data_IF_022774452503
#
_entry.id   IF_022774452503
#
_cell.length_a   1.000
_cell.length_b   1.000
_cell.length_c   1.000
_cell.angle_alpha   90.00
_cell.angle_beta   90.00
_cell.angle_gamma   90.00
#
_symmetry.space_group_name_H-M   'P 1'
#
loop_
_entity.id
_entity.type
_entity.pdbx_description
1 polymer ?
#
# COMPACT_ATOMS: atom_id res chain seq x y z
N UNK A 1 29.11 16.75 0.90
CA UNK A 1 28.64 17.39 1.78
C UNK A 1 26.88 17.82 1.00
N UNK A 2 27.00 16.79 0.59
CA UNK A 2 25.19 17.27 -0.65
C UNK A 2 24.56 15.50 -0.29
N UNK A 3 24.43 15.29 0.40
CA UNK A 3 23.27 14.05 0.46
C UNK A 3 22.17 13.77 1.19
N UNK A 4 21.83 15.43 1.46
CA UNK A 4 20.89 15.98 2.18
C UNK A 4 19.25 16.51 1.54
N UNK A 5 19.32 17.10 0.29
CA UNK A 5 18.75 18.04 -0.33
C UNK A 5 17.60 17.09 -0.90
N UNK A 6 17.62 15.99 -1.51
CA UNK A 6 16.48 15.48 -2.29
C UNK A 6 15.78 14.79 -1.52
N UNK A 7 16.02 13.71 -0.58
CA UNK A 7 15.98 12.92 0.48
C UNK A 7 14.67 14.21 1.47
N UNK A 8 15.03 14.94 1.56
CA UNK A 8 14.38 16.14 2.58
C UNK A 8 13.11 16.28 2.34
N UNK A 9 12.75 16.70 0.52
CA UNK A 9 11.59 17.02 0.52
C UNK A 9 10.21 16.31 0.86
N UNK A 10 10.59 14.88 0.89
CA UNK A 10 9.38 13.18 1.14
C UNK A 10 9.70 13.54 2.34
N UNK A 11 10.39 13.64 3.15
CA UNK A 11 10.57 13.40 4.42
C UNK A 11 9.55 14.65 5.36
N UNK A 12 9.46 16.13 4.63
CA UNK A 12 9.44 17.02 5.60
C UNK A 12 8.02 16.97 6.82
N UNK A 13 6.82 16.61 5.14
CA UNK A 13 5.55 16.59 5.53
C UNK A 13 5.58 15.73 6.88
N UNK A 14 5.77 14.76 7.09
CA UNK A 14 5.34 13.71 8.23
C UNK A 14 6.29 13.53 9.38
N UNK A 15 7.54 13.65 8.95
CA UNK A 15 8.91 13.60 9.64
C UNK A 15 9.47 14.67 10.22
N UNK A 16 9.09 15.79 9.72
CA UNK A 16 9.88 17.13 9.58
C UNK A 16 9.63 17.79 11.53
N UNK A 17 10.84 18.16 11.50
CA UNK A 17 10.97 18.66 13.00
C UNK A 17 10.04 20.24 12.72
N UNK A 18 8.84 20.06 13.48
CA UNK A 18 8.26 21.39 13.71
C UNK A 18 8.36 22.06 14.55
N UNK A 19 8.76 23.06 14.87
CA UNK A 19 9.76 24.47 15.53
C UNK A 19 10.84 24.96 14.88
N UNK A 20 11.15 26.25 15.64
CA UNK A 20 11.86 27.10 15.63
C UNK A 20 12.86 27.13 16.99
N UNK A 21 13.76 26.55 17.24
CA UNK A 21 14.86 26.86 18.53
C UNK A 21 14.76 24.90 19.07
N UNK A 22 14.54 25.46 20.35
CA UNK A 22 14.80 23.58 21.24
C UNK A 22 13.67 22.71 21.36
N UNK A 23 12.26 23.52 21.15
CA UNK A 23 11.17 22.77 20.35
C UNK A 23 10.66 21.95 19.94
N UNK A 24 11.29 21.09 19.06
CA UNK A 24 11.31 20.55 17.76
C UNK A 24 10.10 19.42 18.36
N UNK A 25 9.07 19.66 17.51
CA UNK A 25 7.74 18.64 17.46
C UNK A 25 7.69 17.69 16.33
N UNK A 26 7.95 16.64 16.81
CA UNK A 26 7.33 15.65 15.38
C UNK A 26 6.36 15.41 15.48
N UNK A 27 5.72 15.32 13.88
CA UNK A 27 4.47 15.04 13.36
C UNK A 27 3.80 13.36 13.89
N UNK A 28 3.12 12.81 15.11
CA UNK A 28 2.93 11.62 15.50
C UNK A 28 1.22 11.22 15.34
N UNK A 29 0.54 12.10 14.50
CA UNK A 29 -0.59 11.65 14.39
C UNK A 29 -1.14 11.38 12.98
N UNK A 30 -0.57 10.04 12.96
CA UNK A 30 -0.95 9.26 11.80
C UNK A 30 -2.09 8.24 12.05
N UNK A 31 -2.96 8.32 13.31
CA UNK A 31 -4.03 7.64 12.66
C UNK A 31 -4.83 8.70 12.26
N UNK A 32 -4.85 10.09 13.26
CA UNK A 32 -5.74 11.05 12.29
C UNK A 32 -5.59 11.92 11.31
N UNK A 33 -4.24 11.50 10.62
CA UNK A 33 -4.03 11.79 9.25
C UNK A 33 -4.63 11.28 8.25
N UNK A 34 -4.54 9.04 8.52
CA UNK A 34 -5.21 8.36 7.49
C UNK A 34 -7.23 8.76 7.78
N UNK A 35 -7.36 9.23 8.83
CA UNK A 35 -9.00 9.46 9.02
C UNK A 35 -8.90 10.67 8.14
N UNK A 36 -8.22 11.68 7.98
CA UNK A 36 -8.24 12.73 7.31
C UNK A 36 -8.43 12.52 5.71
N UNK A 37 -7.25 11.44 5.36
CA UNK A 37 -7.54 10.83 4.06
C UNK A 37 -8.47 9.91 3.89
N UNK A 38 -9.35 9.41 4.46
CA UNK A 38 -10.15 8.48 4.30
C UNK A 38 -11.85 9.32 4.07
N UNK A 39 -11.99 10.80 4.57
CA UNK A 39 -12.86 11.56 4.35
C UNK A 39 -12.67 12.28 3.25
N UNK A 40 -11.20 13.15 2.96
CA UNK A 40 -11.01 13.97 1.36
C UNK A 40 -11.05 12.47 0.53
N UNK A 41 -10.84 10.94 0.57
CA UNK A 41 -10.90 10.27 -0.87
C UNK A 41 -12.16 9.64 -0.89
N UNK A 42 -13.19 9.62 0.20
CA UNK A 42 -14.82 9.77 0.15
C UNK A 42 -15.51 10.42 -0.23
N UNK A 43 -15.27 11.45 0.01
CA UNK A 43 -15.57 13.28 -0.98
C UNK A 43 -15.54 13.31 -1.59
N UNK A 44 -14.20 12.81 -2.43
CA UNK A 44 -13.64 12.86 -3.42
C UNK A 44 -14.35 11.54 -4.69
N UNK A 45 -14.34 10.58 -4.09
CA UNK A 45 -14.99 9.75 -4.78
C UNK A 45 -16.66 10.14 -5.06
N UNK A 46 -17.51 10.52 -3.75
CA UNK A 46 -18.57 11.20 -4.10
C UNK A 46 -18.64 12.10 -5.38
N UNK A 47 -18.01 13.13 -5.36
CA UNK A 47 -17.83 14.27 -6.30
C UNK A 47 -17.81 13.23 -7.84
N UNK A 48 -17.02 12.40 -8.25
CA UNK A 48 -16.68 11.55 -9.17
C UNK A 48 -17.87 10.85 -9.87
N UNK A 49 -18.38 10.10 -8.45
CA UNK A 49 -19.50 9.95 -9.02
C UNK A 49 -20.97 10.55 -9.54
N UNK A 50 -20.99 11.87 -8.94
CA UNK A 50 -21.97 12.62 -9.54
C UNK A 50 -21.53 13.01 -10.69
N UNK A 51 -20.54 13.30 -11.18
CA UNK A 51 -19.85 14.39 -11.89
C UNK A 51 -19.80 13.35 -13.30
N UNK A 52 -19.47 11.86 -13.09
CA UNK A 52 -18.91 10.71 -14.16
C UNK A 52 -19.77 9.67 -14.24
N UNK A 53 -20.61 9.44 -13.17
CA UNK A 53 -21.39 8.15 -13.68
C UNK A 53 -22.88 8.02 -13.08
N UNK A 54 -23.18 8.93 -13.03
CA UNK A 54 -25.05 9.37 -12.37
C UNK A 54 -24.89 8.66 -11.41
N UNK A 55 -26.77 8.40 -10.85
CA UNK A 55 -26.86 7.42 -9.69
C UNK A 55 -27.17 6.07 -10.26
N UNK A 56 -26.18 5.44 -10.57
CA UNK A 56 -26.42 3.65 -10.42
C UNK A 56 -26.42 3.49 -9.20
N UNK A 57 -27.21 2.76 -8.76
CA UNK A 57 -27.62 2.62 -7.38
C UNK A 57 -26.52 1.06 -7.63
N UNK A 58 -25.56 1.30 -6.27
CA UNK A 58 -24.80 -0.07 -6.05
C UNK A 58 -24.90 -1.72 -5.68
N UNK A 59 -25.41 -2.40 -5.74
CA UNK A 59 -26.22 -3.59 -5.28
C UNK A 59 -25.19 -4.21 -4.29
N UNK A 60 -23.95 -4.23 -4.09
CA UNK A 60 -22.93 -4.85 -3.15
C UNK A 60 -23.45 -4.76 -1.70
N UNK A 61 -23.02 -5.90 -1.08
CA UNK A 61 -23.93 -5.96 -0.13
C UNK A 61 -22.81 -5.15 1.15
N UNK A 62 -23.55 -4.16 1.95
CA UNK A 62 -22.57 -3.43 3.06
C UNK A 62 -21.38 -4.35 4.09
N UNK A 63 -21.59 -5.48 4.36
CA UNK A 63 -21.02 -6.05 5.18
C UNK A 63 -19.27 -6.72 4.37
N UNK A 64 -19.82 -6.77 3.39
CA UNK A 64 -17.94 -6.90 2.24
C UNK A 64 -17.62 -5.55 2.85
N UNK A 65 -18.16 -4.29 2.30
CA UNK A 65 -17.46 -3.14 2.62
C UNK A 65 -16.95 -2.99 3.96
N UNK A 66 -17.72 -3.36 5.01
CA UNK A 66 -16.77 -3.81 6.33
C UNK A 66 -16.03 -4.41 6.55
N UNK A 67 -16.09 -5.60 5.57
CA UNK A 67 -14.68 -6.77 6.20
C UNK A 67 -13.43 -5.75 5.43
N UNK A 68 -13.60 -5.55 4.26
CA UNK A 68 -13.10 -5.14 3.46
C UNK A 68 -12.07 -3.60 4.11
N UNK A 69 -13.13 -3.21 4.62
CA UNK A 69 -12.05 -1.80 5.60
C UNK A 69 -11.58 -2.14 6.36
N UNK A 70 -12.05 -3.14 7.28
CA UNK A 70 -11.36 -3.60 8.65
C UNK A 70 -9.90 -4.51 8.26
N UNK A 71 -9.93 -5.13 7.15
CA UNK A 71 -8.88 -6.05 6.90
C UNK A 71 -7.77 -4.79 6.40
N UNK A 72 -7.94 -3.72 5.50
CA UNK A 72 -7.52 -2.96 5.38
C UNK A 72 -7.10 -1.78 6.47
N UNK A 73 -7.54 -1.35 7.45
CA UNK A 73 -6.99 -0.40 8.28
C UNK A 73 -6.55 -1.69 9.50
N UNK A 74 -6.28 -3.57 9.72
CA UNK A 74 -5.97 -3.66 10.78
C UNK A 74 -4.23 -4.24 9.85
N UNK A 75 -4.41 -4.21 8.27
CA UNK A 75 -3.26 -4.30 7.17
C UNK A 75 -2.37 -3.26 8.15
N UNK A 76 -2.64 -2.00 7.62
CA UNK A 76 -2.32 -0.62 8.17
C UNK A 76 -1.49 -0.91 9.17
N UNK A 77 -2.25 -0.95 10.29
CA UNK A 77 -1.65 -0.98 11.88
C UNK A 77 -1.01 -1.74 12.28
N UNK A 78 -1.07 -3.00 11.71
CA UNK A 78 -0.23 -3.96 11.49
C UNK A 78 1.31 -3.70 11.26
N UNK A 79 1.38 -3.30 9.97
CA UNK A 79 2.56 -2.41 9.23
C UNK A 79 3.08 -1.42 10.07
N UNK A 80 2.09 -0.83 10.59
CA UNK A 80 2.67 0.53 11.25
C UNK A 80 3.00 0.57 12.37
N UNK A 81 2.80 -0.95 12.62
CA UNK A 81 3.39 -1.56 14.51
C UNK A 81 4.88 -2.57 14.29
N UNK A 82 4.95 -3.09 13.10
CA UNK A 82 5.98 -3.54 12.70
C UNK A 82 7.32 -2.78 12.42
N UNK A 83 6.96 -1.47 12.12
CA UNK A 83 7.85 -0.39 11.88
C UNK A 83 8.69 0.31 13.31
N UNK A 84 7.94 -0.19 14.52
CA UNK A 84 8.73 -0.48 15.95
C UNK A 84 9.87 -1.46 15.84
N UNK A 85 10.00 -2.63 15.24
CA UNK A 85 10.67 -3.47 15.42
C UNK A 85 11.67 -3.86 14.51
N UNK A 86 11.11 -3.79 13.27
CA UNK A 86 11.81 -3.63 12.16
C UNK A 86 12.44 -2.38 11.17
N UNK A 87 13.76 -2.66 10.60
CA UNK A 87 13.90 -1.50 9.81
C UNK A 87 13.31 -1.06 8.70
N UNK A 88 13.21 0.16 8.49
CA UNK A 88 12.14 0.43 7.19
C UNK A 88 12.97 -0.25 5.65
N UNK A 89 13.76 -0.65 5.37
CA UNK A 89 14.49 -1.76 4.30
C UNK A 89 13.66 -3.20 4.41
N UNK A 90 13.74 -3.40 5.51
CA UNK A 90 13.35 -4.93 5.92
C UNK A 90 11.61 -4.73 5.66
N UNK A 91 11.05 -3.42 6.07
CA UNK A 91 9.36 -3.17 5.91
C UNK A 91 8.97 -3.40 3.98
N UNK A 92 9.80 -2.23 3.30
CA UNK A 92 9.66 -2.10 2.06
C UNK A 92 9.66 -3.60 1.41
N UNK A 93 10.91 -4.18 1.56
CA UNK A 93 11.11 -5.45 1.00
C UNK A 93 10.01 -6.79 1.67
N UNK A 94 9.65 -6.77 2.77
CA UNK A 94 8.06 -7.51 2.89
C UNK A 94 6.86 -7.06 2.22
N UNK A 95 6.60 -5.57 2.33
CA UNK A 95 5.67 -5.15 1.43
C UNK A 95 5.77 -5.18 0.18
N UNK A 96 6.88 -5.70 -0.79
CA UNK A 96 6.99 -5.59 -1.83
C UNK A 96 6.52 -7.34 -2.37
N UNK A 97 6.92 -8.06 -0.89
CA UNK A 97 5.87 -9.52 -1.26
C UNK A 97 4.52 -9.60 -1.13
N UNK A 98 3.40 -8.40 -1.21
CA UNK A 98 1.95 -8.62 -1.23
C UNK A 98 1.40 -9.18 -2.27
N UNK A 99 2.41 -9.42 -3.48
CA UNK A 99 1.57 -10.53 -4.31
C UNK A 99 1.37 -11.88 -4.48
N UNK A 100 2.61 -12.27 -3.71
CA UNK A 100 2.24 -13.87 -3.20
C UNK A 100 1.06 -14.29 -2.48
N UNK A 101 0.74 -13.57 -0.71
CA UNK A 101 -0.68 -13.62 -0.23
C UNK A 101 -1.76 -13.74 -1.00
N UNK A 102 -2.11 -12.28 -1.97
CA UNK A 102 -2.53 -11.82 -2.34
C UNK A 102 -3.32 -12.95 -3.53
N UNK A 103 -2.41 -13.48 -4.33
CA UNK A 103 -1.88 -14.63 -5.13
C UNK A 103 -2.62 -15.91 -4.62
N UNK A 104 -2.21 -16.25 -3.17
CA UNK A 104 -2.25 -17.84 -2.50
C UNK A 104 -4.05 -17.42 -1.62
N UNK A 105 -3.80 -16.60 -1.17
CA UNK A 105 -5.92 -16.04 -0.60
C UNK A 105 -6.84 -15.77 -1.96
N UNK A 106 -6.47 -15.51 -3.18
CA UNK A 106 -7.36 -15.66 -4.18
C UNK A 106 -7.71 -16.75 -5.13
N UNK A 107 -6.46 -18.08 -4.50
CA UNK A 107 -6.84 -19.22 -5.20
C UNK A 107 -7.67 -20.00 -4.21
N UNK A 108 -7.32 -19.66 -3.25
CA UNK A 108 -8.02 -20.77 -1.23
C UNK A 108 -9.59 -20.26 -1.22
N UNK A 109 -9.51 -18.60 -1.85
CA UNK A 109 -11.11 -18.78 -0.74
C UNK A 109 -11.88 -17.90 -1.79
N UNK A 110 -11.57 -17.21 -3.47
CA UNK A 110 -12.03 -17.19 -4.29
C UNK A 110 -12.25 -18.35 -5.50
N UNK A 111 -11.46 -19.40 -5.49
CA UNK A 111 -11.08 -20.51 -6.10
C UNK A 111 -10.37 -20.25 -7.87
N UNK A 112 -9.78 -19.09 -7.95
CA UNK A 112 -9.14 -18.74 -8.98
C UNK A 112 -8.30 -19.42 -9.42
N UNK A 113 -8.25 -19.71 -10.94
CA UNK A 113 -7.40 -20.80 -11.64
C UNK A 113 -7.00 -19.48 -12.44
N UNK A 114 -5.12 -19.28 -11.85
CA UNK A 114 -4.27 -18.18 -12.72
C UNK A 114 -3.96 -19.23 -13.65
N UNK A 115 -2.99 -19.11 -14.88
CA UNK A 115 -2.06 -19.63 -15.35
C UNK A 115 -0.85 -19.78 -14.64
N UNK A 116 -0.03 -20.88 -14.88
CA UNK A 116 0.82 -21.23 -14.26
C UNK A 116 2.21 -20.09 -14.94
N UNK A 117 2.25 -19.69 -15.56
CA UNK A 117 2.83 -18.63 -16.24
C UNK A 117 2.50 -17.35 -15.03
N UNK A 118 1.48 -16.81 -14.45
CA UNK A 118 1.37 -16.01 -13.61
C UNK A 118 1.88 -16.39 -12.16
N UNK A 119 2.26 -17.37 -11.97
CA UNK A 119 2.95 -17.63 -10.49
C UNK A 119 4.43 -17.63 -10.71
N UNK A 120 4.88 -18.22 -12.15
CA UNK A 120 6.06 -17.72 -12.50
C UNK A 120 6.42 -16.10 -12.33
N UNK A 121 5.58 -15.63 -12.88
CA UNK A 121 6.26 -14.13 -13.14
C UNK A 121 5.63 -12.86 -11.49
N UNK A 122 5.09 -13.31 -10.98
CA UNK A 122 4.88 -13.37 -9.38
C UNK A 122 6.49 -13.59 -8.65
N UNK A 123 6.60 -14.87 -9.05
CA UNK A 123 7.42 -15.43 -8.41
C UNK A 123 8.84 -14.51 -8.86
N UNK A 124 9.01 -14.24 -9.61
CA UNK A 124 10.43 -13.66 -10.58
C UNK A 124 10.33 -11.93 -9.91
N UNK A 125 9.32 -11.57 -9.84
CA UNK A 125 9.30 -10.10 -9.67
C UNK A 125 9.30 -10.38 -7.88
N UNK A 126 8.69 -11.05 -7.07
CA UNK A 126 9.18 -11.03 -5.70
C UNK A 126 10.50 -11.63 -5.63
N UNK A 127 11.22 -12.51 -5.78
CA UNK A 127 12.35 -12.57 -5.64
C UNK A 127 13.50 -11.73 -6.69
N UNK A 128 13.40 -10.90 -7.44
CA UNK A 128 13.94 -9.72 -8.01
C UNK A 128 13.84 -9.00 -7.66
N UNK A 129 12.50 -8.29 -6.85
CA UNK A 129 12.96 -7.15 -5.69
C UNK A 129 13.68 -7.46 -4.16
N UNK A 130 13.36 -8.72 -4.17
CA UNK A 130 14.14 -9.56 -2.63
C UNK A 130 15.74 -9.42 -2.99
N UNK A 131 16.02 -9.53 -4.29
CA UNK A 131 17.34 -9.63 -4.03
C UNK A 131 18.13 -8.59 -4.32
N UNK A 132 17.43 -7.18 -4.71
CA UNK A 132 17.50 -6.08 -5.05
C UNK A 132 17.45 -5.48 -3.92
N UNK A 133 17.04 -5.86 -2.69
CA UNK A 133 16.58 -4.87 -1.48
C UNK A 133 17.51 -6.11 -0.63
N UNK A 134 17.84 -6.84 -0.69
CA UNK A 134 19.43 -7.45 -0.30
C UNK A 134 20.53 -7.14 -0.19
N UNK A 135 20.61 -6.60 1.32
CA UNK A 135 21.73 -5.89 1.93
C UNK A 135 22.75 -7.50 2.33
N UNK A 136 23.97 -7.84 2.16
CA UNK A 136 24.64 -8.58 2.96
C UNK A 136 25.07 -8.06 3.97
N UNK A 137 24.67 -8.18 5.55
CA UNK A 137 24.89 -7.81 6.31
C UNK A 137 26.09 -8.10 7.10
N UNK A 138 27.05 -7.86 6.87
CA UNK A 138 28.77 -7.96 7.25
C UNK A 138 28.85 -8.43 9.19
N UNK A 139 27.76 -9.15 9.35
CA UNK A 139 27.73 -9.12 10.65
C UNK A 139 26.08 -10.37 11.38
N UNK A 140 26.16 -11.37 10.60
CA UNK A 140 25.29 -12.94 11.52
C UNK A 140 26.48 -13.62 11.01
N UNK A 141 27.59 -13.95 11.73
CA UNK A 141 27.73 -15.29 11.98
C UNK A 141 27.02 -15.90 13.52
N UNK A 142 25.85 -15.72 13.56
CA UNK A 142 25.00 -16.94 14.42
C UNK A 142 24.34 -17.34 13.92
N UNK A 143 24.41 -19.11 13.82
CA UNK A 143 23.05 -19.56 13.37
C UNK A 143 22.72 -19.30 15.01
N UNK A 144 21.28 -19.19 14.93
CA UNK A 144 20.33 -19.19 16.19
C UNK A 144 18.65 -19.11 15.25
N UNK A 145 18.05 -20.20 16.35
CA UNK A 145 16.83 -21.11 15.93
C UNK A 145 15.98 -19.89 15.34
N UNK A 146 15.12 -20.40 14.15
CA UNK A 146 14.05 -19.77 13.34
C UNK A 146 13.07 -20.00 14.12
N UNK A 147 13.02 -18.55 15.27
CA UNK A 147 12.10 -17.90 15.70
C UNK A 147 11.34 -16.49 14.90
N UNK A 148 10.56 -16.21 13.80
CA UNK A 148 10.44 -15.16 13.21
C UNK A 148 10.11 -14.04 14.37
N UNK A 149 10.76 -12.96 14.30
CA UNK A 149 10.66 -11.45 15.53
C UNK A 149 9.38 -11.18 15.58
N UNK A 150 8.94 -10.79 16.20
CA UNK A 150 7.61 -10.12 16.49
C UNK A 150 7.09 -9.31 15.30
N UNK A 151 8.33 -8.01 14.55
CA UNK A 151 7.67 -7.40 13.79
C UNK A 151 7.84 -8.35 12.31
N UNK A 152 8.49 -9.64 11.91
CA UNK A 152 7.99 -10.15 10.73
C UNK A 152 7.15 -10.65 10.94
N UNK A 153 6.66 -11.48 12.26
CA UNK A 153 5.08 -11.73 12.32
C UNK A 153 4.03 -10.54 11.94
N UNK A 154 3.99 -9.82 12.95
CA UNK A 154 3.41 -8.35 12.50
C UNK A 154 3.36 -7.81 10.88
N UNK A 155 4.47 -7.85 10.37
CA UNK A 155 4.55 -7.97 8.75
C UNK A 155 3.63 -8.78 7.87
N UNK A 156 3.91 -9.79 8.14
CA UNK A 156 3.23 -11.52 7.67
C UNK A 156 1.63 -11.23 7.72
N UNK A 157 1.01 -10.98 8.77
CA UNK A 157 -0.48 -10.47 9.49
C UNK A 157 -0.61 -9.17 8.79
N UNK A 158 0.00 -8.13 8.30
CA UNK A 158 -0.18 -6.73 7.90
C UNK A 158 -0.45 -7.75 5.58
N UNK A 159 0.45 -8.48 5.85
CA UNK A 159 0.37 -8.74 3.99
C UNK A 159 -0.93 -9.55 4.27
N UNK A 160 -0.95 -10.55 4.85
CA UNK A 160 -2.17 -11.72 5.03
C UNK A 160 -3.14 -11.08 5.22
N UNK A 161 -3.70 -9.57 5.76
CA UNK A 161 -4.68 -8.77 5.59
C UNK A 161 -4.63 -8.03 4.54
N UNK A 162 -3.76 -7.44 4.05
CA UNK A 162 -3.54 -7.21 2.54
C UNK A 162 -4.10 -7.49 1.47
N UNK A 163 -3.56 -8.91 1.54
CA UNK A 163 -4.52 -10.25 0.86
C UNK A 163 -6.06 -10.15 0.75
N UNK A 164 -6.09 -10.22 2.36
CA UNK A 164 -7.88 -10.46 2.41
C UNK A 164 -8.74 -9.42 1.77
N UNK A 165 -8.29 -7.85 2.08
CA UNK A 165 -8.59 -6.54 1.40
C UNK A 165 -9.02 -6.80 -0.79
N UNK A 166 -7.44 -8.06 -0.55
CA UNK A 166 -7.53 -7.89 -2.51
C UNK A 166 -8.71 -8.63 -2.74
N UNK A 167 -8.81 -9.96 -1.55
CA UNK A 167 -9.99 -11.14 -2.06
C UNK A 167 -11.09 -10.34 -1.86
N UNK A 168 -11.19 -9.63 -0.59
CA UNK A 168 -12.24 -9.02 -0.60
C UNK A 168 -13.64 -8.07 -1.85
N UNK A 169 -11.72 -7.57 -2.50
CA UNK A 169 -12.15 -6.33 -3.75
C UNK A 169 -12.54 -7.15 -4.80
N UNK A 170 -11.96 -8.10 -4.91
CA UNK A 170 -12.01 -9.07 -5.92
C UNK A 170 -13.18 -9.42 -6.51
N UNK A 171 -14.01 -10.14 -4.83
CA UNK A 171 -15.39 -10.54 -4.74
C UNK A 171 -16.45 -9.66 -5.31
N UNK A 172 -16.39 -8.65 -4.75
CA UNK A 172 -16.88 -7.45 -5.02
C UNK A 172 -16.67 -7.20 -6.30
N UNK A 173 -15.77 -6.61 -6.92
CA UNK A 173 -15.95 -6.39 -8.57
C UNK A 173 -16.47 -7.83 -9.66
N UNK A 174 -15.83 -9.01 -8.82
CA UNK A 174 -16.58 -10.24 -9.99
C UNK A 174 -18.22 -10.18 -9.51
N UNK A 175 -18.46 -10.22 -8.63
CA UNK A 175 -19.99 -10.76 -8.31
C UNK A 175 -21.15 -9.69 -7.84
N UNK A 176 -21.10 -8.24 -8.07
CA UNK A 176 -21.40 -7.44 -8.54
C UNK A 176 -21.37 -5.93 -8.97
N UNK A 177 -19.78 -6.30 -9.63
CA UNK A 177 -19.48 -5.79 -10.63
C UNK A 177 -19.12 -4.18 -10.21
N UNK A 178 -19.15 -3.78 -9.10
CA UNK A 178 -19.03 -2.54 -8.48
C UNK A 178 -17.91 -1.62 -9.12
N UNK A 179 -18.11 -0.27 -9.32
CA UNK A 179 -17.93 0.54 -9.78
C UNK A 179 -16.83 0.78 -8.78
N UNK A 180 -15.49 1.49 -9.43
CA UNK A 180 -14.39 2.07 -8.92
C UNK A 180 -14.38 2.83 -7.69
N UNK A 181 -15.45 3.97 -8.71
CA UNK A 181 -15.65 4.80 -7.25
C UNK A 181 -16.83 4.40 -5.94
N UNK A 182 -17.41 4.03 -6.29
CA UNK A 182 -18.62 3.62 -5.33
C UNK A 182 -17.91 2.42 -4.63
N UNK A 183 -16.78 1.27 -4.92
CA UNK A 183 -15.69 1.03 -3.90
C UNK A 183 -15.13 1.86 -3.07
N UNK A 184 -14.42 2.85 -3.86
CA UNK A 184 -13.35 3.39 -2.98
C UNK A 184 -14.51 4.55 -1.95
N UNK A 185 -15.83 4.55 -2.40
CA UNK A 185 -16.35 5.47 -1.26
C UNK A 185 -17.07 4.56 -0.38
N UNK A 186 -17.37 3.62 -0.43
CA UNK A 186 -17.76 2.62 0.24
C UNK A 186 -16.76 1.97 1.36
N UNK A 187 -15.47 1.64 0.85
CA UNK A 187 -15.05 1.54 1.87
C UNK A 187 -14.30 2.45 2.60
N UNK A 188 -13.86 3.86 2.44
CA UNK A 188 -14.01 4.68 3.02
C UNK A 188 -14.54 5.46 3.98
N UNK A 189 -15.72 5.48 3.51
CA UNK A 189 -16.97 5.86 4.56
C UNK A 189 -16.63 4.91 5.39
N UNK A 190 -16.43 3.33 5.71
CA UNK A 190 -16.60 1.88 6.53
C UNK A 190 -14.89 2.70 7.22
N UNK A 191 -14.02 2.61 6.81
CA UNK A 191 -12.86 3.34 7.20
C UNK A 191 -12.92 4.32 8.34
N UNK A 192 -13.43 5.65 7.75
CA UNK A 192 -13.89 6.75 8.52
C UNK A 192 -14.50 6.53 9.47
N UNK A 193 -15.56 5.73 9.94
CA UNK A 193 -16.74 5.38 11.29
C UNK A 193 -15.67 4.46 11.70
N UNK A 194 -14.75 3.25 11.79
CA UNK A 194 -14.20 2.52 12.41
C UNK A 194 -12.83 3.40 13.23
N UNK A 195 -11.83 4.35 11.88
CA UNK A 195 -10.99 5.20 12.37
C UNK A 195 -11.48 6.20 13.36
N UNK A 196 -12.54 6.57 13.17
CA UNK A 196 -12.78 7.69 13.88
C UNK A 196 -13.58 7.70 15.31
N UNK A 197 -14.20 6.09 15.33
CA UNK A 197 -14.26 5.65 16.77
C UNK A 197 -12.82 5.64 17.57
N UNK A 198 -11.63 4.84 17.18
CA UNK A 198 -10.28 4.95 17.30
C UNK A 198 -9.54 6.02 17.71
N UNK A 199 -9.77 7.08 16.89
CA UNK A 199 -8.91 8.56 17.40
C UNK A 199 -9.66 9.32 18.11
N UNK A 200 -11.29 9.36 18.24
CA UNK A 200 -11.71 9.73 19.34
C UNK A 200 -11.62 9.01 20.54
N UNK A 201 -11.73 7.86 20.32
CA UNK A 201 -11.10 6.87 22.04
C UNK A 201 -9.61 7.05 22.54
N UNK A 202 -8.72 7.47 22.35
CA UNK A 202 -7.87 7.57 22.14
C UNK A 202 -7.11 9.27 22.38
N UNK A 203 -8.22 9.94 21.76
CA UNK A 203 -8.10 11.37 21.98
C UNK A 203 -7.04 11.98 21.07
N UNK A 204 -6.33 11.02 20.01
CA UNK A 204 -5.41 11.48 19.18
C UNK A 204 -5.72 13.31 18.59
N UNK A 205 -7.13 12.95 18.47
CA UNK A 205 -7.24 14.22 17.62
C UNK A 205 -7.68 15.58 18.26
N UNK A 206 -7.76 15.72 19.35
CA UNK A 206 -7.65 16.98 20.44
C UNK A 206 -6.00 17.18 20.35
N UNK A 207 -5.22 16.63 20.36
CA UNK A 207 -4.34 16.96 20.61
C UNK A 207 -3.67 17.16 18.94
N UNK A 208 -3.93 16.86 18.12
CA UNK A 208 -3.38 16.94 16.58
C UNK A 208 -4.15 18.66 16.51
N UNK A 209 -5.22 18.88 16.84
CA UNK A 209 -5.72 20.42 16.62
C UNK A 209 -4.82 21.27 17.36
N UNK A 210 -4.87 20.70 18.59
CA UNK A 210 -3.73 21.77 19.60
C UNK A 210 -2.82 22.00 18.67
N UNK A 211 -2.48 21.06 18.40
CA UNK A 211 -0.58 20.89 17.17
C UNK A 211 -1.21 21.46 16.20
N UNK A 212 -2.10 21.61 15.70
CA UNK A 212 -2.22 22.51 14.03
C UNK A 212 -3.03 23.86 14.40
N UNK A 213 -3.22 24.42 15.32
CA UNK A 213 -3.24 25.89 16.73
C UNK A 213 -2.16 26.22 16.29
N UNK A 214 -1.02 25.56 16.65
CA UNK A 214 0.29 26.28 16.43
C UNK A 214 1.07 26.04 15.62
N UNK A 215 0.70 25.34 14.52
CA UNK A 215 1.84 25.03 13.36
C UNK A 215 0.41 24.82 12.34
N UNK A 216 -0.17 26.30 12.17
CA UNK A 216 -1.55 26.35 10.86
C UNK A 216 -0.47 26.05 9.29
N UNK A 217 0.87 26.20 9.39
CA UNK A 217 1.27 26.01 7.93
C UNK A 217 1.09 24.54 7.52
N UNK A 218 0.72 23.80 8.27
CA UNK A 218 0.79 22.09 8.11
C UNK A 218 -0.75 21.61 7.72
N UNK A 219 -1.72 22.63 7.92
CA UNK A 219 -3.18 22.70 7.05
C UNK A 219 -3.02 21.89 5.38
N UNK A 220 -2.33 23.45 5.04
CA UNK A 220 -1.72 23.26 3.56
C UNK A 220 -1.30 22.25 3.18
N UNK A 221 0.00 21.46 3.90
CA UNK A 221 0.30 20.17 3.76
C UNK A 221 -0.51 19.07 3.94
N UNK A 222 -1.40 18.50 4.47
CA UNK A 222 -2.36 18.01 4.88
C UNK A 222 -3.41 17.97 3.99
N UNK A 223 -3.46 18.76 3.62
CA UNK A 223 -4.83 19.27 2.56
C UNK A 223 -4.50 18.64 1.29
N UNK A 224 -3.21 19.10 0.67
CA UNK A 224 -2.11 18.74 -0.66
C UNK A 224 -2.02 17.45 -0.48
N UNK A 225 -1.96 16.58 0.47
CA UNK A 225 -1.49 15.22 0.77
C UNK A 225 -2.90 14.48 1.06
N UNK A 226 -3.84 15.48 1.50
CA UNK A 226 -5.17 14.39 1.06
C UNK A 226 -5.64 14.43 -0.30
N UNK A 227 -5.54 15.54 -0.98
CA UNK A 227 -6.17 15.47 -2.62
C UNK A 227 -5.18 14.84 -3.52
N UNK A 228 -3.75 14.53 -3.00
CA UNK A 228 -3.22 13.80 -3.87
C UNK A 228 -3.35 12.21 -3.76
N UNK A 229 -3.44 12.00 -2.76
CA UNK A 229 -3.73 10.99 -1.92
C UNK A 229 -5.25 10.26 -2.68
N UNK A 230 -6.19 11.01 -2.45
CA UNK A 230 -7.93 10.87 -3.02
C UNK A 230 -7.51 10.46 -5.04
N UNK A 231 -6.39 10.97 -5.64
CA UNK A 231 -6.48 11.36 -6.68
C UNK A 231 -5.46 9.67 -7.38
N UNK A 232 -4.57 9.14 -6.36
CA UNK A 232 -4.20 7.99 -6.05
C UNK A 232 -4.70 6.76 -5.89
N UNK A 233 -5.43 6.95 -5.07
CA UNK A 233 -6.51 5.80 -4.41
C UNK A 233 -7.33 5.57 -5.85
N UNK A 234 -7.85 6.79 -6.43
CA UNK A 234 -8.93 6.91 -7.51
C UNK A 234 -8.14 5.54 -8.54
N UNK A 235 -6.85 5.86 -8.72
CA UNK A 235 -6.27 4.68 -9.64
C UNK A 235 -6.11 3.16 -9.16
N UNK A 236 -5.90 3.39 -8.27
CA UNK A 236 -5.73 2.33 -7.59
C UNK A 236 -7.03 0.97 -7.36
N UNK A 237 -8.09 1.79 -7.57
CA UNK A 237 -9.10 1.30 -7.15
C UNK A 237 -9.69 0.93 -8.31
N UNK A 238 -9.46 2.04 -9.61
CA UNK A 238 -9.61 1.22 -11.08
C UNK A 238 -8.85 0.49 -11.34
N UNK A 239 -7.66 0.54 -11.06
CA UNK A 239 -6.25 -0.81 -11.40
C UNK A 239 -7.59 -2.19 -10.95
N UNK A 240 -7.77 -2.02 -9.49
CA UNK A 240 -8.47 -3.37 -8.75
C UNK A 240 -9.80 -3.67 -9.80
N UNK A 241 -10.62 -2.83 -9.93
CA UNK A 241 -11.79 -2.85 -10.55
C UNK A 241 -11.60 -4.06 -12.50
N UNK A 242 -10.39 -3.23 -12.73
CA UNK A 242 -10.37 -3.38 -14.57
C UNK A 242 -9.24 -4.72 -14.51
N UNK A 243 -8.35 -4.69 -13.83
CA UNK A 243 -7.32 -5.53 -14.16
C UNK A 243 -7.16 -6.62 -12.38
N UNK A 244 -7.89 -6.34 -11.61
CA UNK A 244 -7.71 -7.30 -10.21
C UNK A 244 -7.21 -6.49 -9.50
N UNK A 245 -6.60 -7.10 -8.19
CA UNK A 245 -6.26 -7.23 -6.77
C UNK A 245 -4.47 -7.24 -7.10
N UNK A 246 -4.34 -8.46 -7.77
CA UNK A 246 -3.74 -9.38 -7.82
C UNK A 246 -2.38 -8.22 -8.94
N UNK A 247 -2.53 -7.95 -10.18
CA UNK A 247 -1.93 -6.76 -11.02
C UNK A 247 -1.93 -5.47 -10.33
N UNK A 248 -2.98 -4.82 -9.51
CA UNK A 248 -2.53 -4.10 -8.99
C UNK A 248 -1.37 -3.91 -7.62
N UNK A 249 -1.56 -5.16 -7.22
CA UNK A 249 -0.12 -5.60 -6.64
C UNK A 249 1.07 -5.24 -6.84
N UNK A 250 1.07 -6.26 -8.31
CA UNK A 250 2.34 -6.10 -9.42
C UNK A 250 2.69 -4.97 -9.63
N UNK A 251 1.78 -3.87 -9.92
CA UNK A 251 1.79 -2.68 -10.38
C UNK A 251 2.33 -2.17 -9.45
N UNK A 252 2.02 -1.85 -7.96
CA UNK A 252 2.70 -1.51 -7.02
C UNK A 252 3.85 -1.67 -6.56
N UNK A 253 4.08 -2.81 -6.81
CA UNK A 253 5.13 -3.35 -5.90
C UNK A 253 6.80 -2.94 -7.54
N UNK A 254 6.13 -2.63 -8.61
CA UNK A 254 6.94 -2.48 -9.76
C UNK A 254 7.04 -0.98 -9.48
N UNK A 255 6.48 -0.18 -9.09
CA UNK A 255 6.35 1.36 -9.01
C UNK A 255 7.71 1.42 -7.85
N UNK A 256 7.33 1.00 -6.51
CA UNK A 256 8.26 0.89 -5.80
C UNK A 256 9.90 0.47 -6.17
N UNK A 257 10.04 -0.64 -6.87
CA UNK A 257 11.29 -1.13 -7.52
C UNK A 257 11.67 -0.10 -8.26
N UNK A 258 10.78 0.83 -9.48
CA UNK A 258 11.39 1.78 -9.91
C UNK A 258 11.91 3.11 -9.44
N UNK A 259 11.35 2.90 -8.30
CA UNK A 259 11.37 4.30 -7.51
C UNK A 259 12.94 4.23 -6.93
N UNK A 260 13.46 3.00 -6.21
CA UNK A 260 14.17 2.46 -5.31
C UNK A 260 15.84 2.57 -6.55
N UNK A 261 15.24 1.96 -7.80
CA UNK A 261 16.10 1.97 -8.86
C UNK A 261 16.55 3.06 -9.03
N UNK A 262 15.61 3.93 -9.53
CA UNK A 262 15.77 5.46 -9.99
C UNK A 262 16.52 6.26 -8.96
N UNK A 263 16.33 6.20 -7.65
CA UNK A 263 17.10 6.95 -7.06
C UNK A 263 18.68 6.43 -6.78
N UNK A 264 18.77 4.67 -7.09
CA UNK A 264 20.29 4.28 -6.70
C UNK A 264 20.91 4.75 -8.13
N UNK A 265 20.30 5.12 -9.44
CA UNK A 265 20.48 5.78 -10.12
C UNK A 265 21.23 7.01 -10.43
N UNK A 266 20.40 7.74 -9.48
CA UNK A 266 20.10 9.45 -9.54
C UNK A 266 21.24 9.93 -8.48
N UNK A 267 21.20 8.95 -7.83
CA UNK A 267 22.33 9.27 -6.47
C UNK A 267 24.03 8.94 -7.09
N UNK A 268 23.75 8.12 -7.91
CA UNK A 268 25.37 7.89 -8.62
C UNK A 268 25.58 6.69 -7.49
N UNK A 269 25.09 6.16 -6.93
CA UNK A 269 25.57 4.55 -5.96
C UNK A 269 25.86 3.59 -6.79
N UNK A 270 26.99 3.21 -6.51
CA UNK A 270 27.51 1.99 -7.31
C UNK A 270 26.09 0.72 -7.14
N UNK A 271 25.95 -0.26 -8.29
CA UNK A 271 24.91 -1.33 -7.91
C UNK A 271 25.86 -2.46 -7.53
N UNK A 272 25.59 -3.09 -7.15
CA UNK A 272 26.45 -4.46 -6.50
C UNK A 272 25.40 -5.45 -7.60
N UNK A 273 26.89 -7.14 -7.70
CA UNK A 273 25.96 -7.47 -9.06
C UNK A 273 25.10 -8.51 -8.59
N UNK A 274 25.04 -8.61 -7.43
CA UNK A 274 23.20 -9.14 -6.72
C UNK A 274 22.03 -8.48 -6.88
N UNK A 275 22.01 -7.01 -7.10
CA UNK A 275 21.19 -5.82 -7.35
C UNK A 275 20.73 -5.54 -8.87
N UNK A 276 22.29 -6.12 -9.58
CA UNK A 276 22.08 -6.51 -11.44
C UNK A 276 20.98 -7.74 -11.71
N UNK A 277 21.22 -8.61 -11.18
CA UNK A 277 20.86 -9.78 -11.00
C UNK A 277 19.34 -9.49 -10.84
N UNK A 278 18.93 -8.82 -9.54
CA UNK A 278 17.65 -8.83 -9.04
C UNK A 278 16.81 -8.04 -10.44
N UNK A 279 17.88 -6.84 -10.97
CA UNK A 279 16.92 -5.90 -11.52
C UNK A 279 16.41 -6.84 -13.10
N UNK A 280 17.67 -7.33 -13.54
CA UNK A 280 17.31 -8.18 -14.76
C UNK A 280 15.97 -9.53 -14.26
N UNK A 281 16.02 -9.95 -13.37
CA UNK A 281 15.04 -10.61 -12.95
C UNK A 281 13.27 -9.74 -12.73
N UNK A 282 13.14 -8.82 -12.14
CA UNK A 282 12.06 -8.21 -12.08
C UNK A 282 12.00 -7.72 -13.66
N UNK A 283 12.83 -7.18 -14.85
CA UNK A 283 12.26 -7.11 -16.02
C UNK A 283 11.38 -8.63 -16.63
N UNK A 284 12.60 -9.75 -16.46
CA UNK A 284 12.47 -10.89 -16.97
C UNK A 284 10.41 -11.08 -16.58
N UNK A 285 10.42 -10.42 -15.15
CA UNK A 285 8.97 -10.97 -14.78
C UNK A 285 8.26 -10.21 -15.17
N UNK A 286 8.44 -8.96 -15.33
CA UNK A 286 7.27 -8.10 -15.93
C UNK A 286 6.84 -8.02 -17.93
N UNK A 287 7.95 -8.59 -17.73
CA UNK A 287 7.66 -9.33 -19.85
C UNK A 287 7.46 -10.24 -19.87
N UNK A 288 7.19 -11.23 -18.90
CA UNK A 288 6.65 -12.77 -19.02
C UNK A 288 5.24 -12.44 -18.78
N UNK A 289 4.96 -11.15 -17.29
CA UNK A 289 3.78 -10.58 -17.11
C UNK A 289 2.79 -10.29 -18.44
N UNK A 290 3.28 -9.35 -18.98
CA UNK A 290 2.94 -8.85 -20.14
C UNK A 290 2.84 -9.65 -21.11
N UNK A 291 3.39 -10.50 -21.55
CA UNK A 291 2.85 -11.37 -22.95
C UNK A 291 2.49 -12.86 -22.29
N UNK A 292 2.02 -13.07 -21.31
CA UNK A 292 1.75 -14.70 -20.86
C UNK A 292 0.72 -14.58 -19.59
N UNK A 293 0.69 -13.16 -19.20
CA UNK A 293 -0.31 -13.33 -18.17
C UNK A 293 -1.54 -12.40 -18.18
N UNK A 294 -1.91 -12.64 -20.01
CA UNK A 294 -3.13 -12.52 -20.50
C UNK A 294 -4.17 -13.84 -20.19
N UNK A 295 -4.96 -13.97 -19.55
CA UNK A 295 -5.66 -15.02 -19.53
C UNK A 295 -6.67 -15.24 -20.82
N UNK A 296 -6.63 -16.25 -21.41
CA UNK A 296 -7.40 -15.94 -22.49
C UNK A 296 -8.55 -16.09 -22.50
N UNK A 297 -9.75 -15.17 -23.13
CA UNK A 297 -10.99 -14.54 -23.01
C UNK A 297 -11.79 -16.09 -23.56
N UNK A 298 -12.33 -16.82 -22.45
CA UNK A 298 -12.96 -17.89 -23.03
C UNK A 298 -14.19 -17.38 -23.77
N UNK A 299 -13.94 -17.28 -25.48
CA UNK A 299 -14.80 -17.12 -26.47
C UNK A 299 -15.65 -17.98 -25.95
N UNK A 300 -17.20 -17.62 -25.22
CA UNK A 300 -18.20 -18.22 -24.86
C UNK A 300 -18.68 -17.99 -26.46
N UNK A 301 -18.51 -19.12 -27.16
CA UNK A 301 -19.43 -19.53 -28.67
C UNK A 301 -20.81 -18.97 -28.65
#
# INVERSE_FOLDING_TARGET
MTRNRTAAVDNSSTRGDYGQGDRKEKFRFARTLVFIQCIVSAVFAKILIVFFEGSKPDHTKSWLYGLCSLSYLGAMVSSNSALQYINYPTQVLGKSCKPIPVMILGVTILRKKYPLAKYLCVLLIVSGVALFLYKPNKSSAVADDHVFGFGEILLLVSLTLDGLTGVAQDHMRARFQTSANHMMLNINLWSTLVLGLAVLSTGEIWEFLSFTERHPSIIYNIVLFGLTSALGQTFIFMTVVYFGPLTCSIVTTTRKFFTILGSVILFGNVMSTMQWFGTILVFLGLGFDAKFGKTPKKTTN
#
